data_IF_054346861565
#
_entry.id   IF_054346861565
#
_cell.length_a   1.000
_cell.length_b   1.000
_cell.length_c   1.000
_cell.angle_alpha   90.00
_cell.angle_beta   90.00
_cell.angle_gamma   90.00
#
_symmetry.space_group_name_H-M   'P 1'
#
loop_
_entity.id
_entity.type
_entity.pdbx_description
1 polymer ?
#
# COMPACT_ATOMS: atom_id res chain seq x y z
N UNK A 1 2.04 -18.09 -34.95
CA UNK A 1 0.32 -18.06 -35.04
C UNK A 1 -0.07 -18.37 -33.79
N UNK A 2 0.11 -17.41 -32.88
CA UNK A 2 -1.14 -17.58 -31.77
C UNK A 2 -2.54 -16.37 -31.30
N UNK A 3 -3.15 -17.10 -31.90
CA UNK A 3 -4.68 -16.76 -31.81
C UNK A 3 -5.52 -16.74 -30.95
N UNK A 4 -5.02 -16.33 -29.52
CA UNK A 4 -5.69 -16.14 -28.31
C UNK A 4 -6.49 -14.57 -28.41
N UNK A 5 -7.33 -14.63 -29.05
CA UNK A 5 -8.07 -12.59 -29.34
C UNK A 5 -9.07 -13.88 -27.80
N UNK A 6 -9.14 -12.83 -26.82
CA UNK A 6 -10.19 -12.63 -26.14
C UNK A 6 -11.68 -12.69 -25.97
N UNK A 7 -12.27 -13.82 -25.92
CA UNK A 7 -13.27 -14.58 -26.62
C UNK A 7 -15.03 -13.52 -26.29
N UNK A 8 -14.19 -12.07 -25.78
CA UNK A 8 -15.35 -10.83 -25.58
C UNK A 8 -14.79 -10.35 -27.28
N UNK A 9 -14.06 -10.28 -27.90
CA UNK A 9 -13.63 -9.45 -28.78
C UNK A 9 -14.54 -9.84 -30.31
N UNK A 10 -14.95 -10.93 -30.18
CA UNK A 10 -15.82 -11.39 -31.38
C UNK A 10 -17.93 -11.37 -30.82
N UNK A 11 -17.70 -11.43 -29.55
CA UNK A 11 -19.55 -11.32 -29.12
C UNK A 11 -20.39 -10.07 -28.97
N UNK A 12 -19.15 -8.49 -28.46
CA UNK A 12 -19.50 -7.69 -28.81
C UNK A 12 -20.24 -7.49 -27.20
N UNK A 13 -20.14 -8.30 -26.10
CA UNK A 13 -20.89 -8.86 -25.15
C UNK A 13 -19.80 -8.49 -24.03
N UNK A 14 -19.50 -8.05 -22.90
CA UNK A 14 -18.96 -7.72 -22.05
C UNK A 14 -19.54 -8.94 -20.48
N UNK A 15 -19.37 -9.98 -20.06
CA UNK A 15 -19.77 -10.04 -19.03
C UNK A 15 -19.74 -9.71 -17.60
N UNK A 16 -20.38 -9.11 -17.10
CA UNK A 16 -20.29 -8.28 -15.78
C UNK A 16 -21.49 -8.69 -14.94
N UNK A 17 -21.78 -9.86 -14.67
CA UNK A 17 -22.51 -10.77 -13.84
C UNK A 17 -22.07 -10.55 -12.40
N UNK A 18 -20.84 -11.26 -12.21
CA UNK A 18 -19.89 -11.21 -11.15
C UNK A 18 -19.67 -9.67 -10.51
N UNK A 19 -20.27 -8.67 -10.84
CA UNK A 19 -20.23 -7.11 -10.50
C UNK A 19 -20.40 -6.80 -9.59
N UNK A 20 -20.39 -6.27 -8.57
CA UNK A 20 -21.29 -5.38 -7.72
C UNK A 20 -22.15 -4.18 -8.70
N UNK A 21 -24.04 -4.21 -8.80
CA UNK A 21 -24.32 -3.43 -9.89
C UNK A 21 -23.97 -1.58 -9.26
N UNK A 22 -23.64 -1.67 -8.23
CA UNK A 22 -23.19 -0.25 -8.13
C UNK A 22 -22.06 0.34 -8.77
N UNK A 23 -20.89 -0.84 -8.55
CA UNK A 23 -19.71 -0.47 -9.44
C UNK A 23 -19.94 -0.21 -10.89
N UNK A 24 -20.50 -0.96 -11.38
CA UNK A 24 -20.94 -1.45 -12.98
C UNK A 24 -21.88 0.36 -13.48
N UNK A 25 -22.63 0.62 -12.35
CA UNK A 25 -23.73 1.50 -12.26
C UNK A 25 -22.44 2.98 -12.55
N UNK A 26 -21.48 3.40 -11.28
CA UNK A 26 -20.26 3.86 -11.26
C UNK A 26 -19.83 3.78 -13.13
N UNK A 27 -19.39 2.83 -13.06
CA UNK A 27 -18.20 2.92 -14.34
C UNK A 27 -19.03 3.81 -16.09
N UNK A 28 -20.16 3.04 -15.47
CA UNK A 28 -21.18 3.52 -17.03
C UNK A 28 -21.73 4.95 -16.72
N UNK A 29 -21.85 5.48 -15.74
CA UNK A 29 -21.45 6.65 -15.08
C UNK A 29 -20.70 7.50 -15.69
N UNK A 30 -19.37 7.40 -15.72
CA UNK A 30 -17.96 7.45 -15.63
C UNK A 30 -18.04 7.78 -17.51
N UNK A 31 -18.05 6.82 -17.88
CA UNK A 31 -18.23 6.63 -19.48
C UNK A 31 -19.12 7.61 -20.04
N UNK A 32 -19.95 8.16 -19.63
CA UNK A 32 -21.12 9.08 -19.75
C UNK A 32 -21.00 10.57 -19.66
N UNK A 33 -20.02 10.68 -18.40
CA UNK A 33 -19.93 11.84 -18.01
C UNK A 33 -18.90 12.67 -17.56
N UNK A 34 -17.66 11.56 -17.82
CA UNK A 34 -16.12 11.59 -17.32
C UNK A 34 -15.41 11.96 -16.04
N UNK A 35 -16.85 11.49 -15.05
CA UNK A 35 -16.68 11.79 -13.53
C UNK A 35 -17.51 10.33 -13.20
N UNK A 36 -17.85 10.57 -12.09
CA UNK A 36 -18.03 9.69 -10.99
C UNK A 36 -18.80 10.25 -9.82
N UNK A 37 -19.89 10.42 -9.71
CA UNK A 37 -20.94 10.60 -8.48
C UNK A 37 -19.98 9.76 -7.06
N UNK A 38 -19.65 10.50 -5.48
CA UNK A 38 -18.97 9.99 -4.48
C UNK A 38 -19.90 9.91 -3.46
N UNK A 39 -20.61 8.89 -3.23
CA UNK A 39 -21.37 8.88 -2.11
C UNK A 39 -20.93 9.84 -0.66
N UNK A 40 -21.78 9.55 0.30
CA UNK A 40 -20.44 10.38 1.80
C UNK A 40 -20.49 8.91 2.47
N UNK A 41 -21.15 8.18 2.19
CA UNK A 41 -20.59 6.85 3.44
C UNK A 41 -19.18 6.51 2.68
N UNK A 42 -18.20 6.96 3.45
CA UNK A 42 -16.60 6.18 3.57
C UNK A 42 -16.72 5.30 3.66
N UNK A 43 -17.48 4.51 4.03
CA UNK A 43 -17.09 2.47 4.65
C UNK A 43 -17.62 2.47 2.79
N UNK A 44 -18.46 2.42 2.66
CA UNK A 44 -18.70 2.24 0.72
C UNK A 44 -18.12 2.46 -0.37
N UNK A 45 -17.89 3.82 0.04
CA UNK A 45 -17.08 4.67 -1.31
C UNK A 45 -15.53 3.65 -1.03
N UNK A 46 -15.01 3.44 -0.41
CA UNK A 46 -13.69 2.87 -0.18
C UNK A 46 -13.68 1.60 -0.82
N UNK A 47 -14.68 0.77 -0.51
CA UNK A 47 -14.74 -0.42 -1.03
C UNK A 47 -15.18 -0.56 -2.26
N UNK A 48 -16.34 0.75 -3.04
CA UNK A 48 -16.55 0.88 -4.10
C UNK A 48 -15.44 1.26 -5.25
N UNK A 49 -14.60 1.87 -4.37
CA UNK A 49 -13.62 2.68 -5.39
C UNK A 49 -12.13 1.12 -5.59
N UNK A 50 -11.96 0.57 -4.67
CA UNK A 50 -11.19 -0.73 -4.76
C UNK A 50 -12.02 -1.55 -6.05
N UNK A 51 -12.97 -1.64 -6.28
CA UNK A 51 -13.87 -2.67 -7.18
C UNK A 51 -13.81 -1.70 -8.46
N UNK A 52 -13.88 -0.60 -8.27
CA UNK A 52 -13.85 -0.19 -9.77
C UNK A 52 -12.41 0.02 -10.31
N UNK A 53 -11.87 0.21 -9.36
CA UNK A 53 -10.53 0.52 -10.01
C UNK A 53 -9.68 -0.75 -10.72
N UNK A 54 -10.83 -1.92 -9.89
CA UNK A 54 -9.86 -3.60 -10.59
C UNK A 54 -11.31 -3.46 -12.05
N UNK A 55 -12.16 -3.19 -11.92
CA UNK A 55 -13.09 -3.15 -13.24
C UNK A 55 -12.86 -2.48 -13.85
N UNK A 56 -12.27 -0.97 -13.74
CA UNK A 56 -11.13 -0.06 -14.88
C UNK A 56 -10.26 -0.87 -15.67
N UNK A 57 -9.58 -1.48 -14.91
CA UNK A 57 -8.03 -2.40 -15.78
C UNK A 57 -8.59 -3.30 -15.97
N UNK A 58 -9.67 -4.59 -15.61
CA UNK A 58 -10.31 -5.27 -16.64
C UNK A 58 -11.02 -4.87 -18.00
N UNK A 59 -11.35 -3.94 -17.82
CA UNK A 59 -11.91 -3.09 -18.74
C UNK A 59 -10.71 -2.48 -19.48
N UNK A 60 -9.97 -2.08 -19.45
CA UNK A 60 -8.66 -1.41 -19.63
C UNK A 60 -9.20 0.19 -20.00
N UNK A 61 -9.50 0.82 -19.47
CA UNK A 61 -9.76 2.19 -19.26
C UNK A 61 -9.20 3.03 -18.22
N UNK A 62 -7.69 3.21 -18.72
CA UNK A 62 -6.77 3.91 -17.95
C UNK A 62 -7.08 4.99 -17.45
N UNK A 63 -7.66 5.49 -17.74
CA UNK A 63 -7.99 7.45 -17.26
C UNK A 63 -8.79 6.81 -15.89
N UNK A 64 -10.26 6.04 -16.03
CA UNK A 64 -10.80 5.42 -15.04
C UNK A 64 -10.15 5.13 -13.58
N UNK A 65 -9.36 3.99 -14.19
CA UNK A 65 -8.38 3.51 -12.98
C UNK A 65 -7.08 4.84 -12.66
N UNK A 66 -6.78 5.52 -13.57
CA UNK A 66 -5.95 6.61 -13.15
C UNK A 66 -6.94 7.68 -11.82
N UNK A 67 -8.01 7.77 -12.26
CA UNK A 67 -8.88 8.99 -11.43
C UNK A 67 -9.21 8.11 -10.06
N UNK A 68 -9.69 6.82 -10.28
CA UNK A 68 -10.06 5.86 -9.20
C UNK A 68 -8.55 5.88 -8.03
N UNK A 69 -7.54 5.90 -8.54
CA UNK A 69 -6.48 5.92 -7.73
C UNK A 69 -6.02 7.07 -7.03
N UNK A 70 -6.44 7.97 -7.59
CA UNK A 70 -6.28 9.63 -6.93
C UNK A 70 -7.15 9.55 -6.27
N UNK A 71 -9.01 9.97 -6.22
CA UNK A 71 -9.66 9.80 -5.66
C UNK A 71 -9.65 9.12 -4.12
N UNK A 72 -9.38 7.81 -4.44
CA UNK A 72 -9.11 6.88 -3.65
C UNK A 72 -7.67 7.14 -1.99
N UNK A 73 -6.96 7.23 -2.90
CA UNK A 73 -5.94 7.62 -2.25
C UNK A 73 -6.02 9.08 -1.22
N UNK A 74 -6.70 9.81 -1.64
CA UNK A 74 -7.56 11.14 -1.29
C UNK A 74 -8.33 10.71 0.22
N UNK A 75 -8.96 10.02 -0.41
CA UNK A 75 -10.66 9.48 0.46
C UNK A 75 -9.73 8.74 1.82
N UNK A 76 -9.13 8.10 1.49
CA UNK A 76 -7.97 6.79 2.55
C UNK A 76 -7.08 7.46 3.47
N UNK A 77 -6.40 8.86 3.25
CA UNK A 77 -5.32 9.73 4.11
C UNK A 77 -6.60 10.71 4.92
N UNK A 78 -7.54 10.62 4.16
CA UNK A 78 -8.96 11.95 5.07
C UNK A 78 -9.30 10.87 6.50
N UNK A 79 -9.93 10.28 5.60
CA UNK A 79 -11.11 9.52 6.91
C UNK A 79 -10.84 8.17 7.24
N UNK A 80 -9.54 7.43 6.62
CA UNK A 80 -8.78 6.13 7.35
C UNK A 80 -9.73 5.41 8.16
N UNK A 81 -10.48 4.44 7.41
CA UNK A 81 -11.99 4.19 7.75
C UNK A 81 -11.33 2.72 8.25
N UNK A 82 -11.05 2.56 9.70
CA UNK A 82 -10.44 1.36 10.58
C UNK A 82 -11.49 0.20 10.08
N UNK A 83 -12.67 0.32 10.47
CA UNK A 83 -13.83 -0.74 10.66
C UNK A 83 -13.65 -1.64 8.94
N UNK A 84 -13.20 -1.02 7.87
CA UNK A 84 -13.44 -1.76 6.96
C UNK A 84 -12.41 -2.14 5.80
N UNK A 85 -10.90 -1.64 6.40
CA UNK A 85 -10.10 -1.38 6.08
C UNK A 85 -9.72 -2.59 5.77
N UNK A 86 -9.17 -3.87 6.40
CA UNK A 86 -8.97 -4.92 5.94
C UNK A 86 -9.87 -5.71 4.78
N UNK A 87 -11.03 -5.22 4.62
CA UNK A 87 -12.01 -5.36 3.80
C UNK A 87 -11.52 -5.01 2.12
N UNK A 88 -11.31 -3.28 2.48
CA UNK A 88 -10.72 -3.11 1.42
C UNK A 88 -9.14 -3.44 0.95
N UNK A 89 -8.24 -3.81 1.66
CA UNK A 89 -6.69 -4.73 1.33
C UNK A 89 -7.71 -5.92 0.57
N UNK A 90 -8.45 -6.84 1.16
CA UNK A 90 -8.72 -8.05 0.21
C UNK A 90 -8.96 -7.88 -0.88
N UNK A 91 -10.52 -6.90 -1.04
CA UNK A 91 -10.59 -6.31 -2.18
C UNK A 91 -9.68 -5.89 -3.07
N UNK A 92 -8.40 -5.53 -2.76
CA UNK A 92 -7.29 -4.75 -3.93
C UNK A 92 -6.63 -6.58 -4.04
N UNK A 93 -5.99 -7.06 -3.26
CA UNK A 93 -5.14 -7.88 -3.75
C UNK A 93 -5.92 -9.32 -4.28
N UNK A 94 -7.12 -9.07 -4.15
CA UNK A 94 -7.93 -10.28 -4.96
C UNK A 94 -8.16 -10.02 -6.14
N UNK A 95 -8.32 -8.53 -6.94
CA UNK A 95 -8.79 -8.35 -8.13
C UNK A 95 -7.49 -8.03 -8.45
N UNK A 96 -6.36 -7.74 -8.05
CA UNK A 96 -5.52 -6.80 -8.81
C UNK A 96 -4.24 -7.83 -9.14
N UNK A 97 -3.59 -7.83 -10.18
CA UNK A 97 -2.24 -9.22 -10.08
C UNK A 97 -0.96 -8.23 -9.05
N UNK A 98 0.12 -9.26 -8.69
CA UNK A 98 1.22 -8.81 -8.12
C UNK A 98 1.88 -7.77 -8.96
N UNK A 99 1.83 -7.80 -10.40
CA UNK A 99 2.66 -6.45 -10.96
C UNK A 99 1.71 -5.08 -10.94
N UNK A 100 0.49 -5.11 -10.61
CA UNK A 100 -0.64 -4.22 -10.59
C UNK A 100 -0.11 -3.38 -9.08
N UNK A 101 0.95 -2.12 -8.78
CA UNK A 101 1.07 -1.30 -7.37
C UNK A 101 0.77 -0.20 -7.08
N UNK A 102 -0.39 0.10 -7.91
CA UNK A 102 -1.28 1.33 -7.75
C UNK A 102 -1.74 0.87 -6.72
N UNK A 103 -2.70 0.76 -6.51
CA UNK A 103 -3.80 0.53 -4.97
C UNK A 103 -3.19 0.05 -3.96
N UNK A 104 -2.20 -1.10 -4.72
CA UNK A 104 -1.32 -2.27 -3.57
C UNK A 104 -0.15 -1.38 -2.82
N UNK A 105 0.97 -0.35 -3.10
CA UNK A 105 1.54 0.06 -2.76
C UNK A 105 0.43 1.48 -1.43
N UNK A 106 -0.35 2.11 -2.05
CA UNK A 106 -1.37 2.90 -1.31
C UNK A 106 -1.53 2.73 -0.16
N UNK A 107 -2.21 1.21 0.26
CA UNK A 107 -2.72 0.35 1.18
C UNK A 107 -1.42 -0.41 1.84
N UNK A 108 -0.57 -0.70 1.58
CA UNK A 108 0.93 -0.79 2.02
C UNK A 108 1.26 0.29 2.79
N UNK A 109 1.33 1.48 2.36
CA UNK A 109 1.87 3.00 2.79
C UNK A 109 1.18 3.05 3.98
N UNK A 110 0.13 3.38 3.78
CA UNK A 110 -0.54 3.77 4.72
C UNK A 110 -0.76 2.84 6.13
N UNK A 111 -1.02 1.75 5.98
CA UNK A 111 -0.54 0.33 6.88
C UNK A 111 0.41 0.59 7.58
N UNK A 112 1.82 1.05 7.13
CA UNK A 112 3.24 1.14 7.48
C UNK A 112 3.19 2.31 8.34
N UNK A 113 2.37 3.57 7.47
CA UNK A 113 2.76 4.59 8.42
C UNK A 113 1.81 5.18 9.47
N UNK A 114 0.52 4.52 9.55
CA UNK A 114 -0.43 4.18 10.45
C UNK A 114 -0.59 2.58 11.31
N UNK A 115 0.59 2.39 11.32
CA UNK A 115 0.06 0.99 11.76
C UNK A 115 -0.64 0.81 13.14
N UNK A 116 0.32 1.70 14.04
CA UNK A 116 -0.83 1.86 15.28
C UNK A 116 -2.23 1.84 15.69
N UNK A 117 -2.64 2.82 14.22
CA UNK A 117 -4.42 2.99 14.23
C UNK A 117 -4.96 2.09 13.26
N UNK A 118 -4.42 1.34 12.52
CA UNK A 118 -5.12 0.53 11.18
C UNK A 118 -4.90 -0.48 11.16
N UNK A 119 -4.01 -1.17 11.75
CA UNK A 119 -2.73 -2.30 10.99
C UNK A 119 -3.70 -3.63 11.91
N UNK A 120 -4.10 -4.21 11.43
CA UNK A 120 -5.23 -5.49 12.43
C UNK A 120 -4.53 -6.73 12.03
N UNK A 121 -4.42 -8.05 12.74
CA UNK A 121 -4.33 -9.20 12.31
C UNK A 121 -4.73 -9.95 10.99
N UNK A 122 -6.23 -9.44 10.87
CA UNK A 122 -7.60 -9.61 9.76
C UNK A 122 -6.78 -9.54 8.37
N UNK A 123 -6.04 -8.35 8.65
CA UNK A 123 -5.36 -7.91 7.29
C UNK A 123 -4.07 -9.09 6.77
N UNK A 124 -3.78 -9.90 7.59
CA UNK A 124 -2.85 -10.90 7.28
C UNK A 124 -3.58 -11.98 7.28
N UNK A 125 -4.91 -12.20 7.29
CA UNK A 125 -5.10 -13.54 7.02
C UNK A 125 -6.16 -13.81 6.04
N UNK A 126 -6.03 -14.83 4.83
CA UNK A 126 -6.08 -14.86 3.88
C UNK A 126 -5.99 -13.80 2.87
N UNK A 127 -4.98 -13.07 2.68
CA UNK A 127 -3.90 -12.65 1.93
C UNK A 127 -2.63 -12.19 1.86
N UNK A 128 -1.79 -13.22 1.67
CA UNK A 128 -0.81 -13.59 1.72
C UNK A 128 0.67 -12.49 1.55
N UNK A 129 0.30 -12.68 0.14
CA UNK A 129 1.07 -11.45 -0.72
C UNK A 129 1.02 -10.01 0.43
N UNK A 130 -0.20 -9.41 0.64
CA UNK A 130 -0.23 -8.49 1.74
C UNK A 130 0.65 -8.45 2.65
N UNK A 131 1.02 -9.11 3.40
CA UNK A 131 2.18 -9.58 4.77
C UNK A 131 3.22 -9.37 3.93
N UNK A 132 3.29 -10.35 2.63
CA UNK A 132 4.83 -10.15 2.27
C UNK A 132 5.45 -8.64 1.78
N UNK A 133 4.39 -7.86 1.33
CA UNK A 133 4.39 -6.09 0.62
C UNK A 133 4.87 -5.60 1.82
N UNK A 134 3.82 -5.54 3.32
CA UNK A 134 4.50 -4.58 4.89
C UNK A 134 5.84 -5.40 4.58
N UNK A 135 5.93 -6.43 4.87
CA UNK A 135 7.66 -7.15 5.24
C UNK A 135 8.78 -5.92 4.26
N UNK A 136 8.65 -6.47 3.22
CA UNK A 136 9.73 -5.73 2.11
C UNK A 136 9.35 -4.35 2.80
N UNK A 137 8.60 -3.10 2.27
CA UNK A 137 8.19 -2.17 2.66
C UNK A 137 9.34 -1.41 4.18
N UNK A 138 9.25 -1.99 5.19
CA UNK A 138 9.38 -2.28 6.49
C UNK A 138 11.00 -2.65 6.47
N UNK A 139 11.30 -3.76 5.63
CA UNK A 139 12.83 -3.94 5.70
C UNK A 139 13.25 -2.37 4.48
N UNK A 140 12.86 -1.82 3.54
CA UNK A 140 13.72 -0.76 2.99
C UNK A 140 13.48 0.62 4.22
N UNK A 141 12.42 0.82 4.35
CA UNK A 141 12.43 1.65 5.38
C UNK A 141 13.59 1.52 6.75
N UNK A 142 13.66 0.40 7.25
CA UNK A 142 14.84 0.39 8.13
C UNK A 142 16.63 0.28 7.87
N UNK A 143 15.90 -0.25 6.87
CA UNK A 143 17.68 -0.05 5.61
C UNK A 143 18.05 1.52 5.66
N UNK A 144 17.20 2.40 5.35
CA UNK A 144 17.26 3.56 5.27
C UNK A 144 17.55 4.39 6.57
N UNK A 145 17.39 3.46 7.58
CA UNK A 145 17.28 3.80 9.27
C UNK A 145 18.83 3.77 9.02
N UNK A 146 19.22 2.69 8.97
CA UNK A 146 20.81 2.21 9.08
C UNK A 146 21.90 2.61 7.98
N UNK A 147 21.56 3.27 6.90
CA UNK A 147 21.68 4.11 6.00
C UNK A 147 22.91 5.09 6.72
N UNK A 148 22.27 5.83 7.42
CA UNK A 148 22.64 7.18 8.23
C UNK A 148 23.40 6.65 9.46
N UNK A 149 23.72 5.57 9.86
CA UNK A 149 24.33 5.17 10.85
C UNK A 149 25.92 5.97 11.01
N UNK A 150 25.32 6.94 11.98
CA UNK A 150 26.83 7.60 12.37
C UNK A 150 28.39 6.56 12.72
N UNK A 151 29.23 6.59 12.18
CA UNK A 151 30.26 6.28 12.55
C UNK A 151 30.72 6.67 13.73
N UNK A 152 31.03 6.02 15.19
CA UNK A 152 31.51 6.03 16.36
C UNK A 152 33.15 5.23 16.25
N UNK A 153 33.15 5.92 16.80
CA UNK A 153 35.09 6.18 17.64
C UNK A 153 35.05 5.94 18.56
N UNK A 154 35.23 5.02 19.79
CA UNK A 154 35.57 5.07 21.58
C UNK A 154 37.22 5.50 21.42
N UNK A 155 36.84 6.32 22.05
CA UNK A 155 38.53 7.15 22.96
C UNK A 155 39.35 6.32 23.67
N UNK A 156 38.16 5.17 24.38
CA UNK A 156 38.84 4.69 25.38
C UNK A 156 40.09 3.68 24.57
N UNK A 157 39.32 2.41 24.17
CA UNK A 157 39.50 1.64 23.47
C UNK A 157 39.84 1.66 21.74
N UNK A 158 39.68 2.83 21.03
CA UNK A 158 39.32 2.65 20.09
C UNK A 158 38.96 1.96 19.08
N UNK A 159 37.71 1.40 19.28
CA UNK A 159 36.53 0.66 18.99
C UNK A 159 35.64 1.17 17.62
N UNK A 160 35.79 0.59 16.20
CA UNK A 160 34.96 1.60 15.85
C UNK A 160 33.58 0.72 15.92
N UNK A 161 32.38 1.54 15.71
CA UNK A 161 30.72 0.41 15.45
C UNK A 161 29.83 1.94 15.32
N UNK A 162 29.07 1.00 14.33
CA UNK A 162 27.87 1.65 13.63
C UNK A 162 26.58 1.56 14.43
N UNK A 163 26.18 2.38 14.97
CA UNK A 163 25.02 2.30 15.35
C UNK A 163 23.90 3.59 15.74
N UNK A 164 22.56 3.21 15.78
CA UNK A 164 21.40 4.22 15.92
C UNK A 164 21.89 4.88 17.38
N UNK A 165 21.60 6.36 17.38
CA UNK A 165 22.05 7.22 18.46
C UNK A 165 21.32 6.82 19.89
N UNK A 166 20.99 5.65 20.07
CA UNK A 166 20.44 4.72 21.34
C UNK A 166 21.43 4.55 22.58
N UNK A 167 22.45 4.19 21.94
CA UNK A 167 23.38 3.91 22.85
C UNK A 167 24.44 4.34 23.87
N UNK A 168 24.28 4.21 24.85
CA UNK A 168 24.82 5.06 26.31
C UNK A 168 26.35 4.94 26.23
N UNK A 169 26.64 3.19 25.62
CA UNK A 169 28.05 2.95 26.17
C UNK A 169 28.32 2.43 25.16
N UNK A 170 29.75 2.31 25.11
CA UNK A 170 30.56 1.61 24.27
C UNK A 170 30.10 -0.14 23.82
N UNK A 171 30.37 -0.60 22.83
CA UNK A 171 29.97 -2.40 22.96
C UNK A 171 31.28 -2.57 23.20
N UNK A 172 32.43 -2.08 23.11
CA UNK A 172 33.87 -2.79 23.46
C UNK A 172 34.30 -3.24 24.87
N UNK A 173 34.00 -2.00 25.51
CA UNK A 173 34.67 -1.32 26.90
C UNK A 173 34.11 -0.94 27.73
N UNK A 174 32.73 -0.79 27.27
CA UNK A 174 31.22 -0.61 28.27
C UNK A 174 31.32 1.04 28.93
N UNK A 175 32.57 1.96 28.30
CA UNK A 175 32.61 3.15 28.95
C UNK A 175 31.42 3.97 28.33
N UNK A 176 31.00 5.14 29.25
CA UNK A 176 29.62 5.61 28.84
C UNK A 176 29.66 6.73 27.94
N UNK A 177 28.88 7.39 27.08
CA UNK A 177 28.92 8.08 25.67
C UNK A 177 28.71 9.60 25.93
N UNK A 178 28.93 9.87 27.18
CA UNK A 178 29.01 11.27 26.96
C UNK A 178 30.15 12.05 26.80
N UNK A 179 31.30 11.76 27.41
CA UNK A 179 32.53 12.60 27.52
C UNK A 179 33.52 11.72 26.76
N UNK A 180 33.08 10.46 25.98
CA UNK A 180 33.98 9.28 25.44
C UNK A 180 34.02 9.13 23.42
N UNK A 181 33.03 9.85 22.84
CA UNK A 181 32.56 9.54 21.62
C UNK A 181 33.37 10.57 20.60
N UNK A 182 33.79 10.51 19.40
CA UNK A 182 33.92 11.40 18.59
C UNK A 182 32.83 10.95 17.36
N UNK A 183 31.97 11.41 16.45
CA UNK A 183 31.88 11.61 15.18
C UNK A 183 32.96 11.21 14.28
N UNK A 184 32.64 10.47 13.16
CA UNK A 184 34.07 9.49 12.38
C UNK A 184 33.51 10.56 11.00
#
# INVERSE_FOLDING_TARGET
>A
MTTHLRQESCTNELDLSAEDPSTVKVLLQYLYQDDYTRGTDMTKLMLLEARLYALARYCNIEKLAKLVCVNFNTHIQKDRPKAIFPEVVKAIYNSTPASDRSLRDVVVDLSISHHAEIFTSQMMEGVDSFGLDCFKKLRYENKKVHDWAIGFVCLKCSGKWFTAPLYEFCPFCKAGSKDHCEED
#
